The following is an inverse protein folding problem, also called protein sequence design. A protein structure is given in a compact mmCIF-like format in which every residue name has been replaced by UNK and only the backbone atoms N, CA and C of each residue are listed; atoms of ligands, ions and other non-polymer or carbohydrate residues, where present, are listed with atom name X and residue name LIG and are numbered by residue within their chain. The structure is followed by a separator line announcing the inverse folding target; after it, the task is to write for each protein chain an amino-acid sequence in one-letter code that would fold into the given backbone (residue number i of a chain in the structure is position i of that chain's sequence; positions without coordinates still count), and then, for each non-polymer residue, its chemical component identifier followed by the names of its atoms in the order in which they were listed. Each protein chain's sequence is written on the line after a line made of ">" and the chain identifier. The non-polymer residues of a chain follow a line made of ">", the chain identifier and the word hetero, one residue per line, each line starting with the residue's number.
data_IF_534683900484
#
_entry.id   IF_534683900484
#
_cell.length_a   1.000
_cell.length_b   1.000
_cell.length_c   1.000
_cell.angle_alpha   90.00
_cell.angle_beta   90.00
_cell.angle_gamma   90.00
#
_symmetry.space_group_name_H-M   'P 1'
#
loop_
_entity.id
_entity.type
_entity.pdbx_description
1 polymer ?
#
# COMPACT_ATOMS: atom_id res chain seq x y z
N UNK A 1 9.77 -25.71 -20.30
CA UNK A 1 8.83 -25.59 -19.25
C UNK A 1 9.46 -25.03 -17.73
N UNK A 2 10.55 -25.29 -17.61
CA UNK A 2 11.64 -24.93 -16.20
C UNK A 2 11.74 -23.07 -16.72
N UNK A 3 12.28 -22.95 -18.27
CA UNK A 3 13.17 -21.57 -18.43
C UNK A 3 11.82 -20.82 -18.02
N UNK A 4 10.91 -20.80 -18.72
CA UNK A 4 9.70 -19.56 -18.08
C UNK A 4 9.19 -19.61 -16.46
N UNK A 5 9.38 -20.68 -15.33
CA UNK A 5 9.40 -20.32 -14.30
C UNK A 5 10.95 -19.59 -14.21
N UNK A 6 11.93 -19.84 -14.20
CA UNK A 6 12.97 -19.17 -13.78
C UNK A 6 13.44 -17.51 -14.82
N UNK A 7 12.61 -17.55 -15.58
CA UNK A 7 12.51 -16.05 -16.23
C UNK A 7 11.43 -15.39 -15.40
N UNK A 8 10.28 -15.71 -15.05
CA UNK A 8 9.55 -14.94 -14.37
C UNK A 8 10.22 -14.41 -13.18
N UNK A 9 10.47 -15.64 -12.23
CA UNK A 9 11.27 -15.39 -11.00
C UNK A 9 11.99 -14.08 -10.96
N UNK A 10 13.07 -14.14 -12.26
CA UNK A 10 14.51 -13.40 -12.34
C UNK A 10 13.38 -11.76 -12.62
N UNK A 11 12.34 -11.63 -13.39
CA UNK A 11 11.68 -10.57 -13.22
C UNK A 11 11.10 -10.14 -12.12
N UNK A 12 10.56 -11.08 -11.45
CA UNK A 12 9.75 -10.95 -9.63
C UNK A 12 10.88 -10.04 -9.14
N UNK A 13 12.16 -10.78 -9.32
CA UNK A 13 12.77 -10.47 -8.13
C UNK A 13 14.11 -8.96 -9.10
N UNK A 14 13.72 -8.45 -10.29
CA UNK A 14 14.29 -7.17 -10.53
C UNK A 14 13.07 -6.39 -9.95
N UNK A 15 12.00 -6.25 -10.36
CA UNK A 15 10.89 -5.29 -10.06
C UNK A 15 10.59 -5.25 -8.64
N UNK A 16 11.14 -5.96 -7.72
CA UNK A 16 10.84 -6.07 -6.27
C UNK A 16 12.07 -5.26 -5.90
N UNK A 17 13.50 -5.53 -6.18
CA UNK A 17 14.77 -4.98 -6.27
C UNK A 17 14.95 -3.38 -6.48
N UNK A 18 14.63 -2.82 -8.02
CA UNK A 18 13.98 -1.57 -8.61
C UNK A 18 13.27 -1.04 -7.79
N UNK A 19 11.61 -1.84 -7.18
CA UNK A 19 10.96 -0.69 -6.18
C UNK A 19 11.52 -0.58 -4.61
N UNK A 20 12.13 -1.62 -4.06
CA UNK A 20 12.94 -1.08 -3.13
C UNK A 20 13.76 -0.03 -3.14
N UNK A 21 14.68 -0.11 -4.17
CA UNK A 21 15.58 1.41 -4.61
C UNK A 21 15.24 2.77 -4.93
N UNK A 22 13.84 2.54 -4.71
CA UNK A 22 13.10 3.67 -5.59
C UNK A 22 12.37 4.35 -4.19
N UNK A 23 12.19 3.61 -3.33
CA UNK A 23 11.57 4.45 -2.60
C UNK A 23 12.22 4.50 -1.40
N UNK A 24 13.28 3.71 -1.05
CA UNK A 24 14.81 4.35 -0.20
C UNK A 24 14.26 4.88 1.38
N UNK A 25 13.09 4.08 2.02
CA UNK A 25 12.69 4.67 3.24
C UNK A 25 13.69 5.14 4.16
N UNK A 26 14.71 4.77 4.72
CA UNK A 26 15.40 5.08 5.68
C UNK A 26 15.73 6.64 5.13
N UNK A 27 16.10 6.90 4.08
CA UNK A 27 16.78 8.18 3.67
C UNK A 27 15.22 9.41 3.90
N UNK A 28 14.25 8.85 4.04
CA UNK A 28 13.45 10.39 4.18
C UNK A 28 12.26 10.08 5.37
N UNK A 29 12.30 8.71 6.06
CA UNK A 29 11.51 9.23 7.40
C UNK A 29 12.69 8.29 8.50
N UNK A 30 13.37 9.49 9.33
CA UNK A 30 14.07 9.31 10.81
C UNK A 30 12.95 9.08 11.86
N UNK A 31 14.15 8.53 12.54
CA UNK A 31 13.51 8.84 14.17
C UNK A 31 12.90 10.33 14.66
N UNK A 32 11.80 10.48 14.87
CA UNK A 32 11.21 11.39 15.73
C UNK A 32 10.57 12.73 14.87
N UNK A 33 10.29 12.26 13.65
CA UNK A 33 9.13 13.33 13.16
C UNK A 33 7.61 13.32 13.68
N UNK A 34 7.47 14.76 13.81
CA UNK A 34 6.13 15.09 14.09
C UNK A 34 5.03 14.17 13.00
N UNK A 35 3.74 13.55 13.72
CA UNK A 35 2.66 12.56 13.00
C UNK A 35 2.33 13.21 11.60
N UNK A 36 1.98 14.54 11.14
CA UNK A 36 1.77 15.54 10.44
C UNK A 36 2.90 15.60 9.58
N UNK A 37 3.73 15.80 10.04
CA UNK A 37 5.10 15.40 8.96
C UNK A 37 5.37 13.72 8.40
N UNK A 38 5.35 13.12 9.42
CA UNK A 38 5.91 12.01 9.08
C UNK A 38 4.42 11.26 7.60
N UNK A 39 3.21 11.87 7.93
CA UNK A 39 2.28 11.74 7.37
C UNK A 39 2.96 12.07 5.93
N UNK A 40 2.69 13.10 5.41
CA UNK A 40 3.38 14.11 4.29
C UNK A 40 4.69 13.24 3.92
N UNK A 41 5.83 13.20 4.69
CA UNK A 41 6.60 12.35 3.82
C UNK A 41 6.58 11.35 3.36
N UNK A 42 5.81 10.12 4.30
CA UNK A 42 5.44 8.66 3.56
C UNK A 42 4.51 9.00 2.51
N UNK A 43 3.51 9.93 2.30
CA UNK A 43 2.60 9.80 1.03
C UNK A 43 3.40 10.79 0.25
N UNK A 44 4.29 11.59 0.32
CA UNK A 44 4.97 12.27 -0.71
C UNK A 44 6.29 11.42 -1.33
N UNK A 45 7.28 10.72 -1.00
CA UNK A 45 8.44 10.32 -0.89
C UNK A 45 7.97 8.87 -1.24
N UNK A 46 7.42 8.01 -0.28
CA UNK A 46 7.34 6.91 -0.34
C UNK A 46 5.95 6.05 -1.36
N UNK A 47 4.98 6.74 -0.74
CA UNK A 47 3.39 6.20 -1.31
C UNK A 47 3.56 6.61 -3.07
N UNK A 48 3.77 7.61 -3.07
CA UNK A 48 3.77 8.04 -4.33
C UNK A 48 4.86 7.63 -5.30
N UNK A 49 6.34 7.29 -4.60
CA UNK A 49 7.27 6.80 -5.22
C UNK A 49 6.42 4.93 -6.16
N UNK A 50 6.08 4.24 -5.18
CA UNK A 50 5.48 3.00 -4.97
C UNK A 50 4.86 3.04 -6.18
N UNK A 51 3.11 4.13 -5.86
CA UNK A 51 2.04 3.73 -7.12
C UNK A 51 3.09 4.36 -8.43
N UNK A 52 3.61 5.37 -8.67
CA UNK A 52 4.52 5.79 -9.65
C UNK A 52 5.03 4.74 -10.62
N UNK A 53 5.79 3.83 -9.82
CA UNK A 53 7.03 3.15 -10.40
C UNK A 53 6.19 2.03 -10.61
N UNK A 54 4.52 1.29 -9.65
CA UNK A 54 4.22 0.52 -10.28
C UNK A 54 2.99 0.91 -11.83
N UNK A 55 3.16 2.36 -12.15
CA UNK A 55 2.12 2.75 -12.68
C UNK A 55 3.31 2.86 -14.06
N UNK A 56 4.60 3.24 -13.98
CA UNK A 56 5.64 2.96 -15.40
C UNK A 56 6.09 1.95 -15.31
N UNK A 57 5.43 0.41 -14.59
CA UNK A 57 5.48 -0.63 -15.10
C UNK A 57 4.32 -1.80 -14.89
N UNK A 58 2.82 -0.92 -15.51
CA UNK A 58 1.90 -1.14 -15.68
C UNK A 58 1.56 -2.77 -16.00
N UNK A 59 1.85 -2.67 -17.25
CA UNK A 59 1.67 -3.67 -18.06
C UNK A 59 2.32 -4.98 -17.13
N UNK A 60 3.94 -5.26 -16.54
CA UNK A 60 3.85 -6.22 -16.14
C UNK A 60 3.02 -6.69 -14.78
N UNK A 61 3.07 -5.43 -13.66
CA UNK A 61 1.82 -5.66 -12.73
C UNK A 61 0.48 -6.53 -12.92
N UNK A 62 0.23 -6.10 -14.05
CA UNK A 62 -1.21 -6.55 -14.68
C UNK A 62 -1.01 -8.03 -14.79
N UNK A 63 0.00 -8.28 -16.02
CA UNK A 63 0.49 -9.68 -16.33
C UNK A 63 0.29 -10.78 -14.61
N UNK A 64 1.38 -10.03 -14.10
CA UNK A 64 1.36 -10.56 -13.02
C UNK A 64 0.30 -11.24 -12.13
N UNK A 65 -0.79 -9.87 -11.96
CA UNK A 65 -1.64 -10.25 -10.86
C UNK A 65 -2.99 -10.91 -11.68
N UNK A 66 -3.11 -11.50 -12.69
CA UNK A 66 -3.59 -12.02 -13.58
C UNK A 66 -3.33 -13.67 -14.18
N UNK A 67 -2.13 -13.91 -13.23
CA UNK A 67 -1.70 -15.16 -13.39
C UNK A 67 -2.47 -16.18 -12.54
N UNK A 68 -2.91 -17.37 -13.39
CA UNK A 68 -3.57 -18.20 -12.28
C UNK A 68 -2.95 -19.04 -11.02
N UNK A 69 -1.78 -18.87 -11.19
CA UNK A 69 -0.84 -19.20 -10.00
C UNK A 69 -0.11 -18.11 -9.19
N UNK A 70 0.13 -18.31 -8.26
CA UNK A 70 0.19 -17.73 -7.05
C UNK A 70 1.74 -17.01 -7.47
N UNK A 71 1.84 -15.78 -7.89
CA UNK A 71 3.48 -15.13 -8.27
C UNK A 71 3.98 -15.25 -6.75
N UNK A 72 5.04 -14.84 -6.90
CA UNK A 72 6.06 -14.69 -5.37
C UNK A 72 6.23 -12.98 -5.12
N UNK A 73 5.26 -12.27 -5.78
CA UNK A 73 5.74 -11.06 -6.00
C UNK A 73 5.07 -10.04 -5.01
N UNK A 74 3.94 -10.77 -4.56
CA UNK A 74 3.17 -10.03 -3.34
C UNK A 74 3.64 -10.17 -2.09
N UNK A 75 4.40 -11.53 -1.99
CA UNK A 75 5.53 -12.07 -0.63
C UNK A 75 6.68 -11.37 -0.42
N UNK A 76 7.36 -11.20 -1.87
CA UNK A 76 8.27 -10.37 -1.97
C UNK A 76 8.19 -8.73 -0.90
N UNK A 77 7.56 -8.20 -2.00
CA UNK A 77 6.78 -6.76 -1.54
C UNK A 77 6.21 -6.66 0.18
N UNK A 78 5.77 -7.90 0.58
CA UNK A 78 5.12 -8.01 2.01
C UNK A 78 6.20 -8.35 3.30
N UNK A 79 6.76 -8.70 2.91
CA UNK A 79 8.53 -9.33 3.77
C UNK A 79 9.15 -7.97 3.36
N UNK A 80 9.51 -7.62 2.58
CA UNK A 80 10.11 -5.53 2.92
C UNK A 80 9.16 -4.61 3.56
N UNK A 81 8.05 -4.70 3.14
CA UNK A 81 6.60 -3.70 4.12
C UNK A 81 6.79 -4.28 5.73
N UNK A 82 6.90 -5.23 6.17
CA UNK A 82 6.84 -6.06 7.27
C UNK A 82 8.69 -5.81 7.78
N UNK A 83 9.56 -6.06 7.06
CA UNK A 83 10.97 -5.29 7.78
C UNK A 83 10.88 -3.88 7.85
N UNK A 84 10.41 -3.45 7.03
CA UNK A 84 10.03 -1.48 7.06
C UNK A 84 9.30 -1.10 8.28
N UNK A 85 8.39 -2.15 8.82
CA UNK A 85 7.21 -1.53 9.30
C UNK A 85 7.86 -2.09 11.09
N UNK A 86 9.09 -2.91 11.24
CA UNK A 86 9.39 -3.33 12.35
C UNK A 86 9.91 -2.13 12.84
N UNK A 87 10.65 -1.59 11.88
CA UNK A 87 11.34 -0.03 12.76
C UNK A 87 10.54 0.69 13.44
N UNK A 88 9.34 0.92 13.47
CA UNK A 88 7.91 1.56 13.77
C UNK A 88 7.40 0.95 15.28
N UNK A 89 7.66 -0.47 15.69
CA UNK A 89 7.55 -0.73 16.50
C UNK A 89 7.90 -0.53 17.73
N UNK A 90 6.96 -0.75 18.90
CA UNK A 90 7.72 -0.72 20.48
C UNK A 90 8.56 -1.76 20.96
N UNK A 91 9.06 -2.07 21.69
CA UNK A 91 9.95 -2.88 22.27
C UNK A 91 9.83 -4.25 22.67
N UNK A 92 7.95 -4.12 22.73
CA UNK A 92 7.20 -5.59 22.49
C UNK A 92 6.96 -5.57 21.16
N UNK A 93 7.01 -5.51 20.40
CA UNK A 93 6.35 -5.54 19.11
C UNK A 93 5.51 -5.48 18.81
N UNK A 94 5.17 -3.80 19.12
CA UNK A 94 3.50 -3.86 18.74
C UNK A 94 3.68 -2.14 18.06
N UNK A 95 2.75 -2.05 17.29
CA UNK A 95 2.15 -0.47 16.83
C UNK A 95 0.65 -0.21 18.02
N UNK A 96 0.57 0.92 18.66
CA UNK A 96 -0.68 1.48 19.25
C UNK A 96 -1.26 -0.01 19.70
N UNK A 97 -0.06 -0.37 21.02
CA UNK A 97 -0.97 -1.80 21.49
C UNK A 97 -1.29 -2.94 20.92
N UNK A 98 -1.38 -2.47 18.82
CA UNK A 98 -1.68 -4.16 18.09
C UNK A 98 -0.36 -5.19 18.27
N UNK A 99 -0.73 -5.93 18.16
CA UNK A 99 0.92 -7.13 17.84
C UNK A 99 1.22 -7.10 16.26
N UNK A 100 2.33 -6.79 16.21
CA UNK A 100 2.69 -6.43 14.75
C UNK A 100 2.36 -7.02 14.09
N UNK A 101 2.28 -8.30 13.64
CA UNK A 101 1.57 -9.17 12.84
C UNK A 101 0.47 -9.24 12.62
N UNK A 102 -0.45 -9.06 13.46
CA UNK A 102 -1.86 -8.87 13.38
C UNK A 102 -1.90 -7.47 12.55
N UNK A 103 -1.44 -6.40 13.06
CA UNK A 103 -1.61 -5.01 12.32
C UNK A 103 -1.18 -5.07 10.90
N UNK A 104 0.52 -5.84 10.44
CA UNK A 104 0.90 -5.96 8.99
C UNK A 104 -0.34 -6.65 8.59
N UNK A 105 -0.62 -7.64 8.52
CA UNK A 105 -1.83 -8.86 8.32
C UNK A 105 -2.21 -7.75 7.24
N UNK A 106 -3.17 -7.23 8.54
CA UNK A 106 -4.45 -6.02 8.61
C UNK A 106 -3.87 -4.90 7.22
N UNK A 107 -3.04 -4.69 7.54
CA UNK A 107 -2.32 -3.27 6.56
C UNK A 107 -1.98 -3.49 5.17
N UNK A 108 -1.26 -4.55 5.33
CA UNK A 108 -0.94 -4.96 4.02
C UNK A 108 -1.69 -5.59 2.90
N UNK A 109 -2.24 -6.42 3.76
CA UNK A 109 -3.61 -7.40 3.07
C UNK A 109 -4.85 -6.04 2.59
N UNK A 110 -4.97 -5.10 2.81
CA UNK A 110 -5.90 -3.90 2.67
C UNK A 110 -4.99 -3.30 1.65
N UNK A 111 -3.71 -2.80 1.21
CA UNK A 111 -2.84 -1.99 0.77
C UNK A 111 -2.90 -2.52 -0.57
N UNK A 112 -2.50 -3.89 -0.57
CA UNK A 112 -2.43 -5.06 -1.74
C UNK A 112 -4.02 -5.55 -2.33
N UNK A 113 -4.71 -5.42 -1.63
CA UNK A 113 -6.05 -5.53 -2.66
C UNK A 113 -6.45 -4.06 -2.99
N UNK A 114 -6.39 -2.81 -2.44
CA UNK A 114 -6.61 -1.71 -3.29
C UNK A 114 -6.01 -1.49 -4.46
N UNK A 115 -4.71 -1.55 -4.31
CA UNK A 115 -3.09 -2.12 -5.27
C UNK A 115 -3.83 -2.50 -6.37
N UNK A 116 -4.02 -4.09 -5.98
CA UNK A 116 -4.49 -4.50 -7.38
C UNK A 116 -5.73 -4.10 -7.62
N UNK A 117 -6.79 -3.57 -7.47
CA UNK A 117 -8.05 -2.95 -8.00
C UNK A 117 -7.42 -1.81 -8.57
N UNK A 118 -6.81 -1.26 -8.61
CA UNK A 118 -6.41 0.16 -9.25
C UNK A 118 -5.28 -0.43 -10.87
N UNK A 119 -4.23 -1.36 -10.23
CA UNK A 119 -3.77 -2.03 -11.39
C UNK A 119 -4.64 -2.82 -12.58
N UNK A 120 -5.62 -3.08 -11.82
CA UNK A 120 -6.85 -3.67 -12.99
C UNK A 120 -7.73 -3.16 -13.46
N UNK A 121 -8.22 -1.90 -13.01
CA UNK A 121 -9.18 -0.68 -13.69
C UNK A 121 -8.45 -0.48 -14.98
N UNK A 122 -9.36 -0.67 -16.06
CA UNK A 122 -8.66 -0.01 -17.47
C UNK A 122 -8.52 1.46 -17.31
N UNK A 123 -10.32 2.33 -16.80
CA UNK A 123 -10.36 3.66 -16.46
C UNK A 123 -9.58 4.16 -15.06
N UNK A 124 -8.21 3.66 -14.72
CA UNK A 124 -8.12 3.66 -13.38
C UNK A 124 -7.45 5.19 -13.23
N UNK A 125 -8.12 6.00 -11.91
CA UNK A 125 -7.18 7.49 -11.89
C UNK A 125 -6.15 7.38 -11.65
N UNK A 126 -5.30 8.83 -12.18
CA UNK A 126 -3.95 8.49 -12.16
C UNK A 126 -3.22 8.37 -10.68
N UNK A 127 -1.89 8.40 -10.55
CA UNK A 127 -1.41 7.86 -9.35
C UNK A 127 -1.43 9.15 -8.30
N UNK A 128 -1.20 10.30 -8.60
CA UNK A 128 -1.81 11.71 -7.59
C UNK A 128 -2.31 11.37 -6.93
N UNK A 129 -3.77 11.45 -7.51
CA UNK A 129 -5.44 11.01 -7.36
C UNK A 129 -5.63 9.63 -6.28
N UNK A 130 -4.77 8.41 -6.89
CA UNK A 130 -5.02 7.33 -6.15
C UNK A 130 -4.25 7.13 -4.84
N UNK A 131 -3.27 8.26 -4.51
CA UNK A 131 -2.32 8.54 -3.44
C UNK A 131 -3.33 9.34 -2.43
N UNK A 132 -3.84 10.41 -3.10
CA UNK A 132 -4.46 11.05 -2.00
C UNK A 132 -5.68 10.47 -1.83
N UNK A 133 -6.46 9.78 -2.27
CA UNK A 133 -7.09 8.70 -1.70
C UNK A 133 -7.13 7.41 -0.74
N UNK A 134 -5.64 7.13 -0.90
CA UNK A 134 -5.27 6.01 -0.42
C UNK A 134 -4.75 6.48 1.31
N UNK A 135 -4.34 7.70 0.88
CA UNK A 135 -4.06 8.33 2.30
C UNK A 135 -4.69 8.91 3.17
N UNK A 136 -5.83 9.66 2.67
CA UNK A 136 -7.56 9.42 3.12
C UNK A 136 -7.53 8.87 4.02
N UNK A 137 -7.50 7.24 3.43
CA UNK A 137 -8.22 6.24 4.21
C UNK A 137 -7.01 5.79 5.55
N UNK A 138 -5.89 5.49 4.82
CA UNK A 138 -5.27 5.23 5.76
C UNK A 138 -4.86 6.39 7.56
N UNK A 139 -4.92 7.72 6.93
CA UNK A 139 -4.52 8.62 7.82
C UNK A 139 -5.87 8.54 8.75
N UNK A 140 -7.14 8.91 8.21
CA UNK A 140 -8.22 8.94 9.17
C UNK A 140 -8.77 7.78 9.59
N UNK A 141 -8.49 6.58 8.96
CA UNK A 141 -9.37 5.30 9.32
C UNK A 141 -10.44 5.32 8.38
N UNK A 142 -10.99 4.27 7.85
CA UNK A 142 -12.25 3.80 7.74
C UNK A 142 -13.30 4.05 8.19
N UNK A 143 -13.33 3.59 9.30
CA UNK A 143 -14.40 4.00 10.58
C UNK A 143 -15.01 4.80 10.51
N UNK A 144 -14.05 6.01 10.45
CA UNK A 144 -14.40 7.28 11.02
C UNK A 144 -14.36 8.42 9.57
N UNK A 145 -14.38 7.76 9.10
CA UNK A 145 -14.64 8.26 7.40
C UNK A 145 -16.18 7.63 7.45
N UNK A 146 -16.80 7.03 7.24
CA UNK A 146 -18.15 6.17 7.01
C UNK A 146 -18.77 7.13 8.54
N UNK A 147 -18.46 7.36 9.96
CA UNK A 147 -19.14 8.08 10.83
C UNK A 147 -19.72 9.23 10.14
N UNK A 148 -18.70 10.15 9.76
CA UNK A 148 -19.19 11.30 9.09
C UNK A 148 -20.14 11.35 8.27
N UNK A 149 -20.11 10.39 7.41
CA UNK A 149 -21.26 10.52 6.47
C UNK A 149 -22.71 10.37 6.87
N UNK A 150 -22.89 9.34 7.75
CA UNK A 150 -24.03 9.02 8.42
C UNK A 150 -24.99 10.28 8.67
N UNK A 151 -24.23 11.30 9.05
CA UNK A 151 -25.76 12.89 9.05
C UNK A 151 -26.38 13.13 7.46
N UNK A 152 -25.94 12.62 6.50
CA UNK A 152 -27.01 13.49 5.31
C UNK A 152 -28.43 12.12 5.35
N UNK A 153 -28.53 11.01 5.95
CA UNK A 153 -29.60 10.35 5.50
C UNK A 153 -30.57 10.32 6.49
N UNK A 154 -30.56 11.38 7.90
CA UNK A 154 -31.61 11.71 8.26
C UNK A 154 -32.29 12.77 8.83
N UNK A 155 -32.31 13.57 7.44
CA UNK A 155 -33.06 14.95 7.66
C UNK A 155 -33.99 15.12 6.37
N UNK A 156 -35.05 14.05 6.11
CA UNK A 156 -35.35 13.96 4.87
C UNK A 156 -36.98 13.16 4.89
N UNK A 157 -36.88 12.31 6.23
CA UNK A 157 -38.13 11.69 6.87
C UNK A 157 -38.57 12.72 8.17
N UNK A 158 -38.55 13.57 7.72
CA UNK A 158 -39.56 14.59 9.02
C UNK A 158 -40.56 15.70 8.69
N UNK A 159 -40.57 15.71 6.70
CA UNK A 159 -41.30 16.78 6.47
C UNK A 159 -42.52 15.88 4.93
N UNK A 160 -43.23 14.62 5.57
CA UNK A 160 -44.33 14.58 5.11
C UNK A 160 -45.35 14.18 5.88
#
# INVERSE_FOLDING_TARGET
>A
MEDKYLLLSSLEDEYTFDLTNEVKLDQYINNNLPPEVFAKVFTEQILLKVVNYIYNHIEFYKAIFNLDRKSQLEEKIANIMYGNMQKFSSIDNKIADVPIDYFFSYTSGAMFAFIKHWVKDDNRMPPTELVNHLFKIIFNGPLRLMAKEQKIVRITIFNL
#
